data_IF_640367645887
#
_entry.id   IF_640367645887
#
_cell.length_a   1.000
_cell.length_b   1.000
_cell.length_c   1.000
_cell.angle_alpha   90.00
_cell.angle_beta   90.00
_cell.angle_gamma   90.00
#
_symmetry.space_group_name_H-M   'P 1'
#
loop_
_entity.id
_entity.type
_entity.pdbx_description
1 polymer ?
#
# COMPACT_ATOMS: atom_id res chain seq x y z
N UNK A 1 -2.74 -61.57 -20.89
CA UNK A 1 -2.59 -60.92 -20.22
C UNK A 1 -4.13 -60.08 -19.91
N UNK A 2 -4.96 -59.33 -19.20
CA UNK A 2 -6.25 -58.54 -19.63
C UNK A 2 -5.20 -57.02 -19.43
N UNK A 3 -5.67 -56.19 -20.52
CA UNK A 3 -5.04 -55.31 -20.89
C UNK A 3 -4.94 -54.28 -20.03
N UNK A 4 -4.01 -53.89 -18.99
CA UNK A 4 -3.37 -52.72 -18.20
C UNK A 4 -3.41 -51.78 -18.94
N UNK A 5 -3.80 -50.44 -18.94
CA UNK A 5 -3.53 -49.37 -19.72
C UNK A 5 -2.62 -48.61 -18.98
N UNK A 6 -1.97 -48.01 -19.23
CA UNK A 6 -0.86 -46.95 -18.14
C UNK A 6 -1.35 -45.30 -18.41
N UNK A 7 -1.82 -44.89 -17.46
CA UNK A 7 -2.08 -43.61 -17.68
C UNK A 7 -1.01 -42.44 -16.91
N UNK A 8 -0.83 -41.54 -18.08
CA UNK A 8 0.69 -41.41 -18.03
C UNK A 8 0.43 -39.70 -17.74
N UNK A 9 1.12 -38.78 -16.79
CA UNK A 9 1.00 -37.33 -16.89
C UNK A 9 1.39 -36.63 -18.29
N UNK A 10 0.80 -35.56 -18.29
CA UNK A 10 0.56 -35.08 -19.77
C UNK A 10 1.73 -34.28 -20.09
N UNK A 11 1.67 -33.36 -21.84
CA UNK A 11 2.52 -32.75 -21.63
C UNK A 11 1.33 -31.46 -21.97
N UNK A 12 1.71 -30.65 -20.72
CA UNK A 12 0.83 -29.41 -20.91
C UNK A 12 1.05 -28.08 -21.32
N UNK A 13 2.64 -27.59 -21.19
CA UNK A 13 3.09 -27.06 -22.07
C UNK A 13 4.40 -27.63 -22.27
N UNK A 14 4.66 -27.09 -24.27
CA UNK A 14 5.63 -27.99 -24.67
C UNK A 14 7.32 -27.42 -23.83
N UNK A 15 7.55 -26.01 -23.27
CA UNK A 15 8.38 -25.65 -22.58
C UNK A 15 8.58 -25.92 -21.01
N UNK A 16 7.81 -26.48 -20.19
CA UNK A 16 7.68 -26.91 -19.23
C UNK A 16 7.22 -28.41 -19.33
N UNK A 17 8.63 -29.41 -18.56
CA UNK A 17 8.44 -30.68 -18.37
C UNK A 17 7.96 -31.10 -17.16
N UNK A 18 7.88 -30.58 -16.19
CA UNK A 18 6.79 -30.97 -15.15
C UNK A 18 5.47 -29.78 -15.38
N UNK A 19 4.54 -30.40 -14.36
CA UNK A 19 3.29 -29.90 -14.18
C UNK A 19 2.69 -30.23 -12.53
N UNK A 20 2.07 -29.36 -11.92
CA UNK A 20 1.62 -29.71 -10.97
C UNK A 20 -0.09 -29.99 -11.15
N UNK A 21 -0.07 -31.49 -10.25
CA UNK A 21 -1.38 -31.72 -9.98
C UNK A 21 -2.06 -31.27 -9.32
N UNK A 22 -3.18 -29.95 -10.03
CA UNK A 22 -4.02 -29.23 -9.40
C UNK A 22 -4.98 -30.12 -8.91
N UNK A 23 -5.84 -30.82 -9.31
CA UNK A 23 -6.84 -31.70 -8.48
C UNK A 23 -6.44 -33.31 -8.96
N UNK A 24 -7.16 -34.25 -7.62
CA UNK A 24 -7.14 -35.99 -8.46
C UNK A 24 -8.60 -36.29 -8.50
N UNK A 25 -9.64 -36.11 -9.19
CA UNK A 25 -10.87 -36.58 -9.66
C UNK A 25 -10.94 -38.09 -9.49
N UNK A 26 -10.34 -38.85 -9.17
CA UNK A 26 -10.69 -40.06 -9.05
C UNK A 26 -10.16 -41.17 -7.75
N UNK A 27 -10.73 -42.02 -7.18
CA UNK A 27 -9.78 -42.58 -6.39
C UNK A 27 -9.50 -44.15 -6.71
N UNK A 28 -8.91 -45.02 -5.86
CA UNK A 28 -8.15 -45.90 -5.93
C UNK A 28 -9.53 -46.92 -6.27
N UNK A 29 -9.48 -47.67 -6.98
CA UNK A 29 -10.81 -49.17 -6.83
C UNK A 29 -11.86 -48.25 -7.79
N UNK A 30 -12.22 -46.76 -8.14
CA UNK A 30 -12.89 -46.07 -8.71
C UNK A 30 -13.31 -46.71 -10.26
N UNK A 31 -14.57 -46.99 -10.60
CA UNK A 31 -15.05 -46.98 -11.99
C UNK A 31 -15.42 -45.83 -12.46
N UNK A 32 -14.42 -45.86 -13.84
CA UNK A 32 -14.95 -44.70 -14.47
C UNK A 32 -15.36 -45.33 -16.26
N UNK A 33 -15.60 -44.37 -17.01
CA UNK A 33 -16.37 -44.20 -18.19
C UNK A 33 -15.42 -43.00 -19.26
N UNK A 34 -15.28 -43.99 -20.23
CA UNK A 34 -14.94 -42.68 -21.33
C UNK A 34 -15.38 -40.97 -21.39
N UNK A 35 -14.21 -40.52 -20.80
CA UNK A 35 -14.41 -39.13 -20.93
C UNK A 35 -14.46 -38.39 -19.40
N UNK A 36 -14.53 -39.23 -18.37
CA UNK A 36 -14.70 -38.87 -17.21
C UNK A 36 -13.03 -38.21 -16.75
N UNK A 37 -13.30 -37.20 -15.62
CA UNK A 37 -12.31 -36.84 -15.37
C UNK A 37 -11.46 -37.26 -14.78
N UNK A 38 -10.22 -37.41 -15.08
CA UNK A 38 -9.28 -38.04 -13.77
C UNK A 38 -8.54 -37.37 -13.01
N UNK A 39 -8.10 -36.01 -13.74
CA UNK A 39 -7.06 -35.44 -12.98
C UNK A 39 -7.09 -33.86 -13.73
N UNK A 40 -7.17 -32.75 -12.81
CA UNK A 40 -6.40 -31.39 -13.63
C UNK A 40 -4.78 -31.33 -13.38
N UNK A 41 -4.40 -30.66 -14.07
CA UNK A 41 -2.61 -30.27 -14.03
C UNK A 41 -2.31 -28.53 -14.54
N UNK A 42 -1.98 -28.07 -13.74
CA UNK A 42 -1.59 -26.49 -13.94
C UNK A 42 -0.18 -26.69 -14.20
N UNK A 43 -0.12 -25.80 -14.97
CA UNK A 43 1.46 -24.88 -15.45
C UNK A 43 1.31 -23.39 -15.28
N UNK A 44 2.56 -22.72 -15.32
CA UNK A 44 2.68 -20.89 -15.58
C UNK A 44 2.18 -20.66 -15.87
N UNK A 45 1.05 -21.68 -17.51
CA UNK A 45 0.77 -20.37 -18.81
C UNK A 45 -0.70 -21.49 -18.83
N UNK A 46 -0.90 -22.16 -18.60
CA UNK A 46 -2.12 -23.10 -18.87
C UNK A 46 -2.56 -24.09 -17.72
N UNK A 47 -3.89 -24.42 -17.63
CA UNK A 47 -4.64 -25.94 -17.18
C UNK A 47 -4.39 -26.76 -18.17
N UNK A 48 -4.47 -27.94 -17.96
CA UNK A 48 -5.00 -29.77 -18.48
C UNK A 48 -5.93 -30.30 -18.14
N UNK A 49 -7.21 -30.72 -18.32
CA UNK A 49 -8.14 -32.02 -17.89
C UNK A 49 -7.83 -33.20 -18.47
N UNK A 50 -7.06 -33.88 -17.74
CA UNK A 50 -7.37 -35.05 -18.04
C UNK A 50 -7.86 -36.15 -18.08
N UNK A 51 -8.52 -36.19 -19.38
CA UNK A 51 -9.93 -37.14 -18.95
C UNK A 51 -9.55 -38.88 -19.34
N UNK A 52 -10.62 -39.82 -19.14
CA UNK A 52 -10.04 -41.08 -19.33
C UNK A 52 -10.59 -41.50 -20.73
N UNK A 53 -9.79 -42.30 -21.68
CA UNK A 53 -10.20 -42.60 -22.59
C UNK A 53 -11.02 -43.83 -23.13
N UNK A 54 -11.39 -44.79 -22.06
CA UNK A 54 -11.42 -45.55 -22.15
C UNK A 54 -12.47 -45.82 -20.67
N UNK A 55 -13.13 -46.64 -20.67
CA UNK A 55 -13.94 -47.37 -19.61
C UNK A 55 -13.13 -48.49 -18.74
N UNK A 56 -13.06 -48.44 -17.36
CA UNK A 56 -12.24 -49.16 -16.78
C UNK A 56 -12.22 -48.96 -15.02
N UNK A 57 -11.33 -49.53 -14.26
CA UNK A 57 -11.23 -49.22 -12.84
C UNK A 57 -9.96 -48.59 -12.70
N UNK A 58 -9.70 -47.48 -11.71
CA UNK A 58 -8.50 -46.57 -11.04
C UNK A 58 -7.85 -47.84 -10.43
N UNK A 59 -6.59 -47.65 -10.65
CA UNK A 59 -6.03 -48.84 -9.71
C UNK A 59 -4.32 -48.46 -9.44
N UNK A 60 -3.45 -48.31 -8.79
CA UNK A 60 -2.26 -48.08 -8.49
C UNK A 60 -2.07 -46.63 -8.71
N UNK A 61 -2.81 -45.58 -8.01
CA UNK A 61 -2.75 -44.34 -7.94
C UNK A 61 -0.96 -43.97 -7.18
N UNK A 62 0.08 -43.18 -8.09
CA UNK A 62 0.81 -42.90 -7.17
C UNK A 62 1.27 -41.50 -7.04
N UNK A 63 0.45 -40.31 -7.17
CA UNK A 63 0.99 -38.62 -6.66
C UNK A 63 -0.82 -38.51 -6.23
N UNK A 64 -0.50 -37.69 -5.31
CA UNK A 64 -1.14 -36.73 -4.78
C UNK A 64 -1.65 -35.43 -4.82
N UNK A 65 -2.59 -34.59 -4.89
CA UNK A 65 -3.13 -33.16 -5.34
C UNK A 65 -2.05 -32.42 -4.78
N UNK A 66 -1.08 -31.59 -5.13
CA UNK A 66 -0.82 -30.37 -5.11
C UNK A 66 1.04 -31.07 -5.40
N UNK A 67 1.32 -32.19 -5.73
CA UNK A 67 2.44 -32.97 -6.58
C UNK A 67 2.99 -32.31 -7.51
N UNK A 68 4.29 -31.96 -8.14
CA UNK A 68 4.49 -31.85 -9.26
C UNK A 68 5.50 -33.17 -9.44
N UNK A 69 4.75 -32.96 -11.05
CA UNK A 69 5.11 -34.75 -11.51
C UNK A 69 5.76 -34.14 -13.10
N UNK A 70 6.97 -35.21 -13.54
CA UNK A 70 7.19 -35.22 -14.85
C UNK A 70 6.48 -35.69 -16.01
N UNK A 71 6.45 -34.91 -17.06
CA UNK A 71 5.72 -35.03 -18.32
C UNK A 71 6.10 -37.00 -18.29
N UNK A 72 5.40 -38.02 -18.83
CA UNK A 72 5.57 -39.34 -18.87
C UNK A 72 5.86 -40.14 -17.62
N UNK A 73 5.70 -39.60 -16.21
CA UNK A 73 5.72 -40.35 -15.19
C UNK A 73 4.22 -41.33 -14.95
N UNK A 74 4.63 -42.46 -14.73
CA UNK A 74 3.42 -42.81 -14.48
C UNK A 74 2.39 -42.34 -13.04
N UNK A 75 1.12 -42.13 -13.66
CA UNK A 75 0.10 -41.74 -12.21
C UNK A 75 -1.18 -42.84 -12.24
N UNK A 76 -1.34 -43.53 -13.07
CA UNK A 76 -2.29 -44.51 -12.12
C UNK A 76 -2.27 -45.81 -13.58
N UNK A 77 -3.11 -47.14 -13.40
CA UNK A 77 -3.36 -47.66 -14.36
C UNK A 77 -4.61 -48.25 -14.63
N UNK A 78 -5.49 -48.05 -15.58
CA UNK A 78 -6.83 -48.32 -16.06
C UNK A 78 -6.90 -49.63 -15.87
N UNK A 79 -7.71 -50.27 -15.67
CA UNK A 79 -7.88 -52.14 -15.44
C UNK A 79 -9.42 -52.33 -15.34
N UNK A 80 -9.42 -53.58 -16.49
CA UNK A 80 -11.12 -54.35 -16.92
C UNK A 80 -11.46 -54.44 -15.36
N UNK A 81 -10.75 -54.99 -14.32
CA UNK A 81 -11.52 -55.24 -12.89
C UNK A 81 -10.78 -54.75 -12.13
N UNK A 82 -11.47 -54.40 -10.78
CA UNK A 82 -10.74 -53.96 -9.78
C UNK A 82 -10.11 -54.62 -9.07
N UNK A 83 -9.97 -56.10 -9.24
CA UNK A 83 -8.90 -56.91 -8.38
C UNK A 83 -7.70 -57.60 -9.55
N UNK A 84 -7.60 -56.81 -10.50
CA UNK A 84 -6.87 -56.84 -11.85
C UNK A 84 -5.32 -56.86 -10.92
N UNK A 85 -4.40 -58.03 -10.76
CA UNK A 85 -3.35 -57.56 -10.21
C UNK A 85 -2.40 -56.59 -10.98
N UNK A 86 -1.57 -55.75 -10.18
CA UNK A 86 -0.97 -54.84 -10.98
C UNK A 86 0.94 -55.38 -11.22
N UNK A 87 1.39 -54.80 -12.21
CA UNK A 87 2.96 -55.36 -12.85
C UNK A 87 3.48 -54.86 -11.57
N UNK A 88 4.62 -56.21 -11.18
CA UNK A 88 5.47 -55.80 -10.11
C UNK A 88 6.72 -55.23 -10.85
N UNK A 89 7.01 -54.01 -10.82
CA UNK A 89 8.35 -53.29 -11.34
C UNK A 89 8.23 -51.61 -10.72
N UNK A 90 9.90 -52.04 -10.20
CA UNK A 90 10.33 -51.01 -10.04
C UNK A 90 10.10 -49.34 -9.84
N UNK A 91 10.24 -49.16 -8.86
CA UNK A 91 10.26 -47.84 -8.26
C UNK A 91 11.22 -46.88 -8.84
N UNK A 92 11.17 -45.77 -9.74
CA UNK A 92 12.06 -44.75 -9.48
C UNK A 92 11.71 -43.99 -8.40
N UNK A 93 12.55 -43.88 -7.51
CA UNK A 93 12.35 -42.84 -6.41
C UNK A 93 11.91 -41.42 -7.21
N UNK A 94 10.54 -41.03 -6.87
CA UNK A 94 10.27 -39.46 -7.01
C UNK A 94 11.46 -38.80 -6.22
N UNK A 95 12.07 -38.24 -7.24
CA UNK A 95 12.58 -36.95 -6.51
C UNK A 95 11.80 -35.92 -5.98
N UNK A 96 11.63 -36.37 -4.72
CA UNK A 96 10.53 -34.91 -4.28
C UNK A 96 11.67 -33.60 -4.47
N UNK A 97 10.81 -32.40 -4.65
CA UNK A 97 11.61 -31.14 -4.81
C UNK A 97 12.41 -31.22 -3.35
N UNK A 98 13.32 -30.89 -3.01
CA UNK A 98 14.17 -30.99 -1.64
C UNK A 98 13.74 -30.09 -0.88
N UNK A 99 12.20 -30.08 -0.03
CA UNK A 99 11.79 -29.31 1.18
C UNK A 99 12.95 -29.44 2.16
N UNK A 100 13.68 -28.51 3.25
CA UNK A 100 13.83 -28.32 4.07
C UNK A 100 13.16 -28.54 5.21
N UNK A 101 13.69 -29.50 5.75
CA UNK A 101 12.71 -29.49 7.46
C UNK A 101 13.40 -29.07 8.15
N UNK A 102 13.20 -27.46 8.22
CA UNK A 102 13.41 -26.78 9.35
C UNK A 102 12.15 -27.30 10.52
N UNK A 103 12.43 -28.20 11.09
CA UNK A 103 11.58 -28.39 12.45
C UNK A 103 10.33 -29.50 11.89
N UNK A 104 9.17 -28.99 12.06
CA UNK A 104 7.90 -29.89 11.87
C UNK A 104 7.33 -28.71 10.53
N UNK A 105 7.89 -27.95 10.24
CA UNK A 105 7.64 -27.01 8.74
C UNK A 105 8.33 -27.60 7.92
N UNK A 106 7.19 -28.48 6.66
CA UNK A 106 7.40 -28.79 5.36
C UNK A 106 8.03 -27.41 3.64
N UNK A 107 8.85 -26.73 3.96
CA UNK A 107 8.99 -25.47 3.27
C UNK A 107 9.58 -25.85 1.95
N UNK A 108 9.25 -25.19 0.84
CA UNK A 108 10.63 -25.17 -0.26
C UNK A 108 11.59 -24.21 -0.18
N UNK A 109 12.58 -24.37 -1.16
CA UNK A 109 13.94 -23.76 -0.87
C UNK A 109 13.43 -22.60 -1.32
N UNK A 110 12.73 -22.02 -2.15
CA UNK A 110 12.19 -20.72 -2.59
C UNK A 110 11.80 -19.99 -1.35
N UNK A 111 10.59 -20.77 -1.07
CA UNK A 111 9.87 -20.32 0.12
C UNK A 111 10.72 -19.77 1.18
N UNK A 112 11.56 -20.95 1.90
CA UNK A 112 12.35 -20.37 2.61
C UNK A 112 13.32 -19.33 2.62
N UNK A 113 13.92 -18.94 1.77
CA UNK A 113 14.98 -17.85 1.13
C UNK A 113 14.13 -16.28 1.22
N UNK A 114 12.84 -16.60 0.61
CA UNK A 114 11.94 -15.38 0.97
C UNK A 114 11.65 -15.11 2.50
N UNK A 115 11.34 -16.04 2.77
CA UNK A 115 10.77 -15.90 4.59
C UNK A 115 11.98 -15.02 5.11
N UNK A 116 13.32 -15.91 4.62
CA UNK A 116 14.51 -14.96 5.66
C UNK A 116 14.91 -13.76 4.67
N UNK A 117 14.67 -13.42 3.92
CA UNK A 117 14.99 -12.20 3.10
C UNK A 117 13.88 -11.19 3.88
N UNK A 118 13.04 -11.70 4.19
CA UNK A 118 11.91 -10.51 4.46
C UNK A 118 11.48 -10.52 5.99
N UNK A 119 12.34 -11.32 6.73
CA UNK A 119 12.25 -11.47 7.77
C UNK A 119 11.18 -11.95 9.01
N UNK A 120 10.36 -12.54 7.87
CA UNK A 120 9.25 -13.54 8.19
C UNK A 120 9.69 -14.66 8.97
N UNK A 121 8.89 -14.72 10.37
CA UNK A 121 8.83 -15.80 11.54
C UNK A 121 8.60 -16.99 11.23
N UNK A 122 8.96 -18.06 10.92
CA UNK A 122 8.88 -19.47 10.36
C UNK A 122 7.83 -19.88 11.79
N UNK A 123 7.83 -19.57 12.67
CA UNK A 123 7.15 -20.09 13.85
C UNK A 123 5.22 -19.93 13.64
N UNK A 124 4.79 -18.80 12.67
CA UNK A 124 3.54 -18.53 11.95
C UNK A 124 3.16 -19.32 11.05
N UNK A 125 4.02 -19.49 10.12
CA UNK A 125 3.55 -20.61 9.08
C UNK A 125 2.85 -22.03 9.48
N UNK A 126 1.64 -22.53 8.28
CA UNK A 126 1.07 -23.45 8.68
C UNK A 126 1.72 -24.74 8.55
N UNK A 127 1.66 -25.81 10.13
CA UNK A 127 2.53 -26.96 9.95
C UNK A 127 1.52 -27.76 9.48
N UNK A 128 1.82 -28.79 9.14
CA UNK A 128 1.42 -30.00 7.97
C UNK A 128 1.01 -30.05 6.91
N UNK A 129 1.58 -28.97 6.17
CA UNK A 129 1.41 -29.18 4.68
C UNK A 129 2.68 -28.45 3.90
N UNK A 130 2.90 -28.53 2.77
CA UNK A 130 3.88 -27.99 1.63
C UNK A 130 3.70 -26.33 1.99
N UNK A 131 5.00 -25.43 2.41
CA UNK A 131 4.75 -24.03 2.17
C UNK A 131 5.39 -23.69 1.39
N UNK A 132 4.99 -23.23 0.07
CA UNK A 132 5.56 -22.77 -1.13
C UNK A 132 5.63 -20.95 -1.05
N UNK A 133 6.59 -20.31 -2.13
CA UNK A 133 6.69 -18.79 -1.76
C UNK A 133 5.60 -17.89 -1.75
N UNK A 134 4.68 -18.72 -2.92
CA UNK A 134 2.91 -18.12 -3.22
C UNK A 134 2.17 -17.94 -1.53
N UNK A 135 2.42 -18.87 -1.10
CA UNK A 135 1.77 -19.12 0.16
C UNK A 135 2.43 -18.23 1.55
N UNK A 136 4.03 -18.16 1.41
CA UNK A 136 4.51 -17.36 2.55
C UNK A 136 4.46 -15.93 1.76
N UNK A 137 4.23 -15.47 0.32
CA UNK A 137 4.10 -14.08 0.04
C UNK A 137 2.41 -13.62 0.81
N UNK A 138 1.63 -14.17 0.40
CA UNK A 138 0.35 -14.22 0.68
C UNK A 138 0.35 -14.43 2.50
N UNK A 139 0.81 -15.02 3.29
CA UNK A 139 0.95 -15.03 4.33
C UNK A 139 1.46 -13.64 5.19
N UNK A 140 2.57 -13.41 4.61
CA UNK A 140 3.60 -12.37 5.01
C UNK A 140 2.71 -10.84 4.49
N UNK A 141 2.07 -10.61 3.42
CA UNK A 141 1.00 -10.00 3.21
C UNK A 141 -0.01 -9.56 4.49
N UNK A 142 -0.23 -10.12 5.04
CA UNK A 142 -1.39 -10.79 6.43
C UNK A 142 -0.65 -10.35 7.41
N UNK A 143 0.68 -10.21 7.99
CA UNK A 143 1.23 -9.70 9.15
C UNK A 143 2.42 -8.53 8.64
N UNK A 144 1.63 -6.81 8.34
CA UNK A 144 2.47 -6.50 8.62
C UNK A 144 3.03 -6.07 9.55
N UNK A 145 4.34 -5.50 9.37
CA UNK A 145 5.67 -5.85 10.93
C UNK A 145 5.23 -4.24 11.47
N UNK A 146 5.41 -4.26 12.94
CA UNK A 146 5.28 -2.86 13.43
C UNK A 146 5.86 -1.58 12.90
N UNK A 147 5.50 -0.84 12.90
CA UNK A 147 5.70 0.35 11.90
C UNK A 147 6.72 1.51 13.32
N UNK A 148 7.79 1.63 12.13
CA UNK A 148 8.79 2.28 13.34
C UNK A 148 8.19 3.85 13.17
N UNK A 149 7.78 4.02 14.49
CA UNK A 149 7.22 5.70 14.74
C UNK A 149 8.60 6.76 14.57
N UNK A 150 9.83 6.13 14.55
CA UNK A 150 10.85 7.27 14.36
C UNK A 150 11.08 7.67 12.75
N UNK A 151 10.69 7.02 11.82
CA UNK A 151 10.99 6.78 10.08
C UNK A 151 9.82 7.21 9.60
N UNK A 152 9.63 8.19 8.57
CA UNK A 152 9.10 8.32 7.69
C UNK A 152 9.59 9.07 6.25
N UNK A 153 8.45 9.00 5.20
CA UNK A 153 8.94 9.29 4.08
C UNK A 153 8.14 10.16 3.97
N UNK A 154 9.02 11.30 2.75
CA UNK A 154 8.52 12.50 2.01
C UNK A 154 7.68 12.16 0.52
N UNK A 155 6.09 12.65 0.58
CA UNK A 155 5.47 11.86 -0.95
C UNK A 155 5.30 13.33 -1.66
N UNK A 156 6.25 13.70 -2.66
CA UNK A 156 6.12 15.08 -3.50
C UNK A 156 7.65 15.75 -2.91
N UNK A 157 8.52 15.54 -4.13
CA UNK A 157 10.01 16.27 -4.01
C UNK A 157 10.35 18.01 -4.70
N UNK A 158 8.90 18.88 -4.77
CA UNK A 158 9.13 20.07 -4.98
C UNK A 158 9.22 20.59 -4.24
N UNK A 159 9.26 22.35 -4.24
CA UNK A 159 9.53 23.21 -3.69
C UNK A 159 8.99 23.34 -2.34
N UNK A 160 8.09 22.67 -1.90
CA UNK A 160 7.03 22.93 -0.61
C UNK A 160 8.09 21.54 -0.11
N UNK A 161 8.39 20.38 -0.65
CA UNK A 161 9.04 19.49 0.24
C UNK A 161 10.77 19.71 1.05
N UNK A 162 11.38 20.82 0.17
CA UNK A 162 12.20 21.43 0.77
C UNK A 162 12.28 22.04 2.08
N UNK A 163 11.03 22.70 2.38
CA UNK A 163 10.77 23.39 3.65
C UNK A 163 10.47 22.18 4.30
N UNK A 164 9.50 20.84 4.17
CA UNK A 164 9.22 19.81 4.84
C UNK A 164 10.57 19.39 5.42
N UNK A 165 11.59 19.40 4.74
CA UNK A 165 12.88 18.81 4.89
C UNK A 165 13.58 19.73 6.26
N UNK A 166 13.65 20.68 5.86
CA UNK A 166 14.01 21.60 7.06
C UNK A 166 13.44 21.57 8.08
N UNK A 167 12.20 21.80 7.98
CA UNK A 167 11.07 21.18 9.26
C UNK A 167 11.30 19.99 9.76
N UNK A 168 11.48 19.25 9.17
CA UNK A 168 11.38 17.47 10.01
C UNK A 168 12.81 17.55 10.49
N UNK A 169 13.96 18.06 9.59
CA UNK A 169 15.36 18.04 10.56
C UNK A 169 15.17 19.03 11.85
N UNK A 170 14.27 20.08 11.46
CA UNK A 170 14.55 21.12 13.23
C UNK A 170 14.26 20.40 13.84
N UNK A 171 12.89 19.79 14.02
CA UNK A 171 11.90 19.18 14.55
C UNK A 171 12.78 17.60 15.47
N UNK A 172 13.71 17.53 14.69
CA UNK A 172 14.32 15.89 15.31
C UNK A 172 13.87 15.01 15.50
N UNK A 173 12.53 14.64 15.64
CA UNK A 173 11.36 13.56 16.09
C UNK A 173 12.00 12.61 14.83
N UNK A 174 12.26 12.63 13.76
CA UNK A 174 11.98 11.49 12.36
C UNK A 174 13.44 11.42 11.51
N UNK A 175 13.50 10.69 10.99
CA UNK A 175 14.57 10.49 10.35
C UNK A 175 13.81 10.11 8.78
N UNK A 176 14.02 11.09 8.07
CA UNK A 176 13.41 10.91 6.43
C UNK A 176 13.81 9.36 6.17
N UNK A 177 13.78 8.70 5.88
CA UNK A 177 13.80 7.51 4.77
C UNK A 177 13.90 8.12 3.22
N UNK A 178 13.49 8.42 2.53
CA UNK A 178 13.24 9.28 1.39
C UNK A 178 12.62 9.96 0.81
N UNK A 179 12.19 9.92 -0.74
CA UNK A 179 11.18 10.62 -1.37
C UNK A 179 10.63 10.03 -1.82
N UNK A 180 9.28 9.83 -2.42
CA UNK A 180 8.87 9.65 -3.52
C UNK A 180 7.76 10.87 -4.27
N UNK A 181 8.31 10.75 -5.75
CA UNK A 181 7.51 11.32 -6.19
C UNK A 181 7.27 10.80 -7.65
N UNK A 182 6.46 11.05 -8.43
CA UNK A 182 5.92 10.77 -9.46
C UNK A 182 6.48 11.05 -11.00
N UNK A 183 7.05 11.85 -10.75
CA UNK A 183 7.80 13.15 -11.53
C UNK A 183 9.78 13.07 -11.45
N UNK A 184 10.10 13.00 -10.64
CA UNK A 184 11.39 12.88 -10.50
C UNK A 184 12.02 11.59 -10.38
N UNK A 185 12.84 11.56 -10.92
CA UNK A 185 13.86 10.16 -11.53
C UNK A 185 14.18 9.28 -9.85
N UNK A 186 14.26 8.19 -9.75
CA UNK A 186 14.81 7.18 -8.74
C UNK A 186 16.21 7.94 -8.87
N UNK A 187 16.70 7.72 -7.82
CA UNK A 187 17.81 8.02 -7.96
C UNK A 187 18.41 9.83 -7.65
N UNK A 188 17.63 10.37 -8.03
CA UNK A 188 17.94 11.30 -7.43
C UNK A 188 18.05 12.14 -6.47
N UNK A 189 18.62 13.02 -5.83
CA UNK A 189 18.49 13.73 -4.64
C UNK A 189 17.73 15.02 -4.28
N UNK A 190 16.98 15.23 -3.20
CA UNK A 190 16.44 16.58 -3.20
C UNK A 190 17.09 17.13 -1.56
N UNK A 191 17.68 18.31 -1.30
CA UNK A 191 18.72 18.52 -0.56
C UNK A 191 19.31 17.12 0.77
N UNK A 192 20.09 16.55 -0.04
CA UNK A 192 20.87 15.55 0.31
C UNK A 192 19.59 14.36 0.92
N UNK A 193 18.49 13.98 0.89
CA UNK A 193 17.55 13.16 0.23
C UNK A 193 17.53 12.02 -0.49
N UNK A 194 17.37 11.06 -0.60
CA UNK A 194 17.27 10.49 -1.93
C UNK A 194 16.05 10.00 -2.57
N UNK A 195 15.24 10.18 -3.86
CA UNK A 195 14.43 9.76 -4.37
C UNK A 195 14.70 8.56 -4.74
N UNK A 196 13.07 7.60 -4.08
CA UNK A 196 13.11 5.94 -3.77
C UNK A 196 12.35 5.56 -5.49
N UNK A 197 11.69 6.60 -5.89
CA UNK A 197 10.87 5.86 -7.59
C UNK A 197 9.51 7.17 -6.53
N UNK A 198 8.39 6.34 -6.99
CA UNK A 198 7.14 6.56 -7.25
C UNK A 198 5.73 5.98 -6.63
N UNK A 199 4.99 6.50 -6.47
CA UNK A 199 3.81 6.20 -5.36
C UNK A 199 4.06 3.93 -5.51
N UNK A 200 4.32 3.57 -6.62
CA UNK A 200 4.51 1.95 -6.72
C UNK A 200 5.24 1.29 -5.46
N UNK A 201 6.33 2.19 -4.77
CA UNK A 201 7.51 1.82 -3.66
C UNK A 201 6.52 1.69 -2.43
N UNK A 202 4.99 1.90 -2.20
CA UNK A 202 4.30 2.43 -1.15
C UNK A 202 3.98 0.72 -0.46
N UNK A 203 4.02 -0.31 -1.02
CA UNK A 203 3.56 -1.64 -0.71
C UNK A 203 4.73 -2.39 -0.03
N UNK A 204 6.00 -1.87 -0.91
CA UNK A 204 7.47 -2.62 -0.61
C UNK A 204 7.98 -1.79 0.96
N UNK A 205 7.77 -0.67 1.02
CA UNK A 205 7.94 0.63 2.57
C UNK A 205 7.20 -0.06 3.59
N UNK A 206 5.95 -0.63 3.36
CA UNK A 206 5.41 -0.80 4.35
C UNK A 206 5.69 -2.41 5.32
N UNK A 207 6.31 -3.44 4.18
CA UNK A 207 6.73 -4.41 4.56
C UNK A 207 8.01 -4.19 4.94
N UNK A 208 8.88 -3.32 5.11
CA UNK A 208 10.14 -2.93 5.53
C UNK A 208 9.64 -2.39 6.73
N UNK A 209 8.83 -1.94 7.27
CA UNK A 209 8.26 -1.33 8.49
C UNK A 209 8.30 0.19 8.58
N UNK A 210 8.06 0.90 7.74
CA UNK A 210 8.37 2.49 7.30
C UNK A 210 6.55 2.27 7.16
N UNK A 211 5.92 3.35 7.68
CA UNK A 211 4.45 3.47 7.74
C UNK A 211 4.29 4.73 8.33
N UNK A 212 4.68 5.96 8.26
CA UNK A 212 4.50 7.18 8.07
C UNK A 212 5.22 8.11 7.17
N UNK A 213 3.95 9.11 6.29
CA UNK A 213 4.31 9.69 5.39
C UNK A 213 3.94 11.34 5.66
N UNK A 214 4.84 12.01 5.36
CA UNK A 214 4.38 13.47 5.39
C UNK A 214 4.08 13.85 3.54
N UNK A 215 3.25 14.63 3.64
CA UNK A 215 2.72 14.81 1.82
C UNK A 215 3.18 16.14 1.54
N UNK A 216 3.70 16.25 0.60
CA UNK A 216 4.94 17.31 0.34
C UNK A 216 4.15 17.83 -0.86
N UNK A 217 3.22 17.06 -1.25
CA UNK A 217 2.46 17.86 -2.32
C UNK A 217 1.88 18.85 -2.39
N UNK A 218 2.27 19.90 -2.96
CA UNK A 218 1.25 21.45 -2.45
C UNK A 218 -0.26 21.49 -3.01
N UNK A 219 -0.71 22.79 -2.77
CA UNK A 219 -2.48 22.63 -3.71
C UNK A 219 -2.87 24.41 -4.10
N UNK A 220 -1.61 24.74 -4.22
CA UNK A 220 -1.91 26.43 -5.31
C UNK A 220 -2.58 26.00 -6.09
N UNK A 221 -3.40 26.70 -6.36
CA UNK A 221 -4.44 26.40 -8.02
C UNK A 221 -4.99 25.66 -7.80
N UNK A 222 -4.55 24.20 -7.56
CA UNK A 222 -5.52 23.40 -7.33
C UNK A 222 -4.91 22.03 -6.40
N UNK A 223 -6.29 21.76 -5.19
CA UNK A 223 -5.58 21.07 -4.26
C UNK A 223 -5.85 19.19 -4.70
N UNK A 224 -6.33 19.11 -6.06
CA UNK A 224 -6.58 17.59 -5.75
C UNK A 224 -5.39 16.86 -6.17
N UNK A 225 -3.87 17.54 -6.59
CA UNK A 225 -2.75 15.78 -6.34
C UNK A 225 -2.64 15.96 -5.33
N UNK A 226 -2.71 17.11 -4.62
CA UNK A 226 -2.52 16.94 -2.34
C UNK A 226 -3.09 15.97 -2.04
N UNK A 227 -4.95 15.85 -2.56
CA UNK A 227 -5.81 15.00 -1.90
C UNK A 227 -5.53 13.51 -2.37
N UNK A 228 -5.23 13.63 -3.79
CA UNK A 228 -5.05 12.39 -4.21
C UNK A 228 -3.83 11.63 -3.76
N UNK A 229 -2.61 12.19 -3.16
CA UNK A 229 -1.63 12.16 -2.63
C UNK A 229 -2.00 11.01 -1.25
N UNK A 230 -2.40 11.67 -0.57
CA UNK A 230 -3.28 11.23 1.15
C UNK A 230 -3.92 9.82 0.98
N UNK A 231 -5.14 9.90 -0.32
CA UNK A 231 -5.64 8.82 -0.77
C UNK A 231 -4.41 7.89 -0.76
N UNK A 232 -3.61 7.92 -1.84
CA UNK A 232 -2.52 6.83 -2.26
C UNK A 232 -1.65 6.38 -0.68
N UNK A 233 -1.81 7.34 -0.18
CA UNK A 233 -0.92 7.11 1.93
C UNK A 233 -1.89 6.30 2.62
N UNK A 234 -3.29 6.79 2.65
CA UNK A 234 -3.94 5.92 3.45
C UNK A 234 -4.56 4.72 2.96
N UNK A 235 -4.55 4.07 1.35
CA UNK A 235 -4.98 3.31 0.87
C UNK A 235 -4.11 2.14 1.16
N UNK A 236 -2.46 2.53 1.04
CA UNK A 236 -1.19 1.90 1.49
C UNK A 236 -0.94 1.63 2.98
N UNK A 237 -1.95 2.13 3.69
CA UNK A 237 -1.71 2.14 5.70
C UNK A 237 -1.21 2.79 5.81
N UNK A 238 -0.30 4.25 5.90
CA UNK A 238 0.39 4.78 6.22
C UNK A 238 -0.41 5.91 6.77
N UNK A 239 0.34 5.67 8.49
CA UNK A 239 0.38 7.02 9.49
C UNK A 239 0.61 8.51 9.16
N UNK A 240 -0.09 9.63 9.16
CA UNK A 240 -0.06 10.95 9.17
C UNK A 240 0.14 11.73 10.44
N UNK A 241 2.33 11.57 10.55
CA UNK A 241 2.44 12.29 11.87
C UNK A 241 2.06 14.18 11.23
N UNK A 242 1.95 14.76 12.36
CA UNK A 242 1.83 16.21 12.50
C UNK A 242 3.23 16.72 12.81
N UNK A 243 4.08 17.34 12.28
CA UNK A 243 5.59 17.81 11.97
C UNK A 243 5.79 19.32 12.61
N UNK A 244 5.95 19.37 13.07
CA UNK A 244 6.00 20.70 13.85
C UNK A 244 7.44 21.93 13.86
N UNK A 245 7.76 22.84 13.26
CA UNK A 245 8.86 23.53 13.71
C UNK A 245 9.04 23.89 15.07
N UNK A 246 10.51 23.44 15.93
CA UNK A 246 10.58 23.87 17.57
C UNK A 246 10.52 25.49 17.28
N UNK A 247 10.37 26.19 16.58
CA UNK A 247 9.68 27.88 16.80
C UNK A 247 8.39 28.20 16.17
N UNK A 248 7.56 27.28 16.04
CA UNK A 248 5.97 27.21 15.98
C UNK A 248 5.55 26.83 17.54
N UNK A 249 4.47 27.71 17.62
CA UNK A 249 3.73 27.87 19.11
C UNK A 249 2.61 27.38 18.63
N UNK A 250 2.26 26.62 19.77
CA UNK A 250 0.85 25.80 19.84
C UNK A 250 0.37 26.42 21.34
N UNK A 251 -0.31 26.58 21.57
CA UNK A 251 -1.53 26.85 22.97
C UNK A 251 -1.76 25.52 23.60
N UNK A 252 -1.76 25.27 24.60
CA UNK A 252 -1.56 23.99 25.34
C UNK A 252 -3.18 23.65 24.93
N UNK A 253 -4.22 24.16 25.11
CA UNK A 253 -5.61 24.44 24.61
C UNK A 253 -5.89 23.90 22.97
N UNK A 254 -5.36 23.86 22.38
CA UNK A 254 -5.49 24.21 20.58
C UNK A 254 -5.23 22.55 20.63
N UNK A 255 -5.87 21.84 19.63
CA UNK A 255 -6.18 21.34 19.13
C UNK A 255 -5.88 20.43 17.89
N UNK A 256 -4.88 19.66 17.30
CA UNK A 256 -4.11 19.57 16.11
C UNK A 256 -4.63 17.74 15.31
N UNK A 257 -5.30 17.91 14.31
CA UNK A 257 -5.09 16.96 13.37
C UNK A 257 -4.62 15.97 12.74
N UNK A 258 -4.20 15.37 12.53
CA UNK A 258 -3.04 14.40 11.89
C UNK A 258 -2.99 15.48 10.71
N UNK A 259 -1.62 14.67 10.26
CA UNK A 259 -0.34 15.25 8.98
C UNK A 259 -0.70 16.74 9.08
N UNK A 260 -1.10 17.32 10.34
CA UNK A 260 -0.78 19.13 10.15
C UNK A 260 0.61 19.24 9.56
N UNK A 261 0.96 20.68 9.24
CA UNK A 261 2.30 20.87 8.73
C UNK A 261 2.41 22.60 9.24
N UNK A 262 3.21 22.35 10.71
CA UNK A 262 3.64 23.92 11.20
C UNK A 262 4.85 24.26 11.40
N UNK A 263 4.80 25.61 10.16
CA UNK A 263 6.46 25.90 10.22
C UNK A 263 6.58 27.32 11.22
N UNK A 264 7.89 27.45 11.11
CA UNK A 264 8.72 28.41 11.77
C UNK A 264 8.00 29.42 12.23
N UNK A 265 8.20 29.82 13.22
CA UNK A 265 7.34 31.08 13.95
C UNK A 265 5.57 31.21 13.46
N UNK A 266 4.96 29.95 13.05
CA UNK A 266 3.40 29.98 12.94
C UNK A 266 2.93 29.94 14.63
N UNK A 267 2.22 30.58 14.78
CA UNK A 267 1.43 30.41 16.37
C UNK A 267 -0.21 30.33 15.95
N UNK A 268 -0.28 29.08 17.41
CA UNK A 268 -1.61 28.78 17.10
C UNK A 268 -2.10 29.21 18.04
N UNK A 269 -3.34 29.66 18.65
CA UNK A 269 -3.68 30.32 19.90
C UNK A 269 -4.19 29.36 20.39
N UNK A 270 -5.45 29.91 21.76
CA UNK A 270 -6.30 29.29 22.56
C UNK A 270 -7.54 28.61 21.83
N UNK A 271 -7.93 27.26 22.37
CA UNK A 271 -8.99 26.83 21.64
C UNK A 271 -9.32 26.98 20.56
N UNK A 272 -8.28 27.20 19.54
CA UNK A 272 -8.20 26.95 18.25
C UNK A 272 -8.28 25.31 17.59
N UNK A 273 -9.20 24.86 16.55
CA UNK A 273 -9.01 23.56 16.55
C UNK A 273 -8.51 23.50 14.76
N UNK A 274 -7.81 22.85 14.46
CA UNK A 274 -7.07 22.57 13.14
C UNK A 274 -6.76 20.83 12.73
N UNK A 275 -8.17 20.57 11.38
CA UNK A 275 -8.63 19.60 10.78
C UNK A 275 -6.68 18.99 10.14
N UNK A 276 -7.30 17.88 9.24
CA UNK A 276 -6.53 17.03 9.08
C UNK A 276 -5.78 17.62 7.89
N UNK A 277 -4.59 17.32 7.94
CA UNK A 277 -3.71 17.92 6.42
C UNK A 277 -3.95 19.35 6.57
N UNK A 278 -3.66 20.12 7.31
CA UNK A 278 -4.07 21.85 7.52
C UNK A 278 -1.65 22.21 7.22
N UNK A 279 -1.98 23.08 6.46
CA UNK A 279 -0.73 23.67 6.68
C UNK A 279 -0.70 25.38 7.03
N UNK A 280 -0.12 25.43 7.76
CA UNK A 280 -0.06 27.04 9.01
C UNK A 280 1.68 27.03 8.39
N UNK A 281 1.49 27.92 7.83
CA UNK A 281 3.01 28.51 7.06
C UNK A 281 3.67 29.16 7.80
N UNK A 282 4.96 29.86 7.67
CA UNK A 282 5.90 30.24 8.05
C UNK A 282 5.52 31.84 8.75
N UNK A 283 5.56 32.15 9.73
CA UNK A 283 4.88 33.46 10.13
C UNK A 283 3.63 33.62 10.24
N UNK A 284 2.54 32.46 9.81
CA UNK A 284 0.96 32.71 10.26
C UNK A 284 0.47 32.79 11.76
N UNK A 285 -0.34 33.53 11.65
CA UNK A 285 -0.73 33.61 13.37
C UNK A 285 -2.72 33.26 13.18
N UNK A 286 -2.48 31.97 14.01
CA UNK A 286 -4.11 32.03 14.36
C UNK A 286 -4.89 32.52 15.81
N UNK A 287 -5.28 33.34 15.75
CA UNK A 287 -5.83 33.91 17.02
C UNK A 287 -6.64 32.84 17.73
N UNK A 288 -6.94 33.07 19.28
CA UNK A 288 -7.99 32.15 19.73
C UNK A 288 -9.70 31.88 19.20
N UNK A 289 -10.18 30.68 19.21
CA UNK A 289 -11.35 30.14 18.84
C UNK A 289 -11.20 29.90 17.75
N UNK A 290 -10.54 29.92 16.54
CA UNK A 290 -10.17 29.73 15.57
C UNK A 290 -10.41 28.55 15.14
N UNK A 291 -11.42 28.40 13.88
CA UNK A 291 -11.39 26.60 13.61
C UNK A 291 -11.48 26.21 11.90
N UNK A 292 -9.88 25.71 11.69
CA UNK A 292 -9.77 25.51 10.25
C UNK A 292 -9.94 24.18 10.08
N UNK A 293 -11.08 23.63 8.62
CA UNK A 293 -11.24 22.56 8.06
C UNK A 293 -9.87 21.48 7.78
N UNK A 294 -10.70 20.65 7.57
CA UNK A 294 -9.21 19.43 6.11
C UNK A 294 -8.74 20.49 5.29
N UNK A 295 -7.79 19.82 5.37
CA UNK A 295 -6.26 20.45 4.47
C UNK A 295 -6.72 22.09 3.64
N UNK A 296 -7.03 23.02 4.90
CA UNK A 296 -6.48 24.28 4.57
C UNK A 296 -5.60 24.86 5.01
N UNK A 297 -4.80 25.95 3.91
CA UNK A 297 -3.77 26.29 3.73
C UNK A 297 -3.41 28.00 4.02
N UNK A 298 -2.98 28.05 5.13
CA UNK A 298 -2.53 29.21 6.11
C UNK A 298 -1.16 29.92 5.39
N UNK A 299 -1.42 30.56 4.35
CA UNK A 299 0.05 30.52 3.52
C UNK A 299 1.28 31.83 4.32
N UNK A 300 2.33 32.03 4.18
CA UNK A 300 3.19 32.64 5.03
C UNK A 300 2.56 33.93 5.06
N UNK A 301 2.50 34.35 7.00
CA UNK A 301 2.60 35.80 7.24
C UNK A 301 0.63 36.23 7.53
N UNK A 302 0.13 35.37 7.01
CA UNK A 302 -1.40 35.30 7.35
C UNK A 302 -1.77 35.37 8.57
N UNK A 303 -2.77 36.23 9.23
CA UNK A 303 -2.99 36.64 10.48
C UNK A 303 -4.38 36.57 10.47
N UNK A 304 -5.37 35.61 11.02
CA UNK A 304 -6.56 35.46 11.46
C UNK A 304 -6.72 35.92 12.79
N UNK A 305 -7.79 36.56 13.18
CA UNK A 305 -8.79 37.30 14.14
C UNK A 305 -9.38 36.40 14.76
N UNK A 306 -9.61 36.77 16.13
CA UNK A 306 -10.25 35.62 17.43
C UNK A 306 -11.59 35.55 16.24
N UNK A 307 -12.02 33.90 16.50
CA UNK A 307 -13.01 33.25 16.18
C UNK A 307 -13.47 33.01 14.72
N UNK A 308 -12.50 33.16 13.68
CA UNK A 308 -12.37 32.63 12.74
C UNK A 308 -12.67 31.34 12.01
N UNK A 309 -13.32 31.33 11.15
CA UNK A 309 -13.76 29.94 10.58
C UNK A 309 -13.14 29.77 9.35
N UNK A 310 -12.56 29.04 9.04
CA UNK A 310 -12.01 28.18 7.69
C UNK A 310 -12.26 27.16 7.29
N UNK A 311 -12.88 26.95 6.24
CA UNK A 311 -13.68 25.47 5.96
C UNK A 311 -12.77 24.97 4.87
N UNK A 312 -12.83 23.73 4.89
CA UNK A 312 -12.33 22.51 4.47
C UNK A 312 -11.83 23.15 2.93
N UNK A 313 -10.55 22.92 2.52
CA UNK A 313 -9.64 22.60 1.33
C UNK A 313 -9.61 24.27 0.65
N UNK A 314 -9.93 25.28 1.84
CA UNK A 314 -9.38 26.67 1.62
C UNK A 314 -8.28 27.00 1.48
N UNK A 315 -7.64 28.15 0.81
CA UNK A 315 -6.44 28.71 1.05
C UNK A 315 -6.67 30.25 0.94
N UNK A 316 -5.73 30.47 2.02
CA UNK A 316 -5.95 31.94 2.94
C UNK A 316 -4.13 32.55 2.24
N UNK A 317 -3.93 33.24 1.01
CA UNK A 317 -3.10 33.99 0.57
C UNK A 317 -2.08 34.57 2.27
N UNK A 318 -0.68 34.55 0.84
CA UNK A 318 0.11 35.30 1.99
C UNK A 318 -0.33 36.49 2.42
N UNK A 319 0.26 37.29 3.80
CA UNK A 319 0.24 38.52 4.02
C UNK A 319 -1.67 39.17 4.19
N UNK A 320 -2.59 38.18 4.21
CA UNK A 320 -3.83 37.96 4.57
C UNK A 320 -4.36 37.92 5.37
N UNK A 321 -5.26 39.59 5.86
CA UNK A 321 -5.74 39.39 7.04
C UNK A 321 -7.32 38.99 7.56
N UNK A 322 -7.25 38.38 8.46
CA UNK A 322 -9.17 38.50 8.59
C UNK A 322 -9.54 38.71 9.66
N UNK A 323 -10.81 39.66 9.32
CA UNK A 323 -11.30 39.93 10.39
C UNK A 323 -12.19 39.13 11.57
N UNK A 324 -12.31 39.53 12.59
CA UNK A 324 -12.90 38.89 14.14
C UNK A 324 -14.19 38.23 13.47
N UNK A 325 -14.91 37.39 13.99
CA UNK A 325 -15.60 35.92 13.01
C UNK A 325 -16.34 35.97 12.01
N UNK A 326 -15.03 36.20 10.87
CA UNK A 326 -15.62 36.22 9.93
C UNK A 326 -15.52 34.66 9.42
N UNK A 327 -16.46 33.49 8.56
CA UNK A 327 -16.22 32.32 7.96
C UNK A 327 -15.68 32.36 6.46
N UNK A 328 -15.13 31.83 5.87
CA UNK A 328 -14.35 31.20 4.54
C UNK A 328 -15.02 30.38 4.30
N UNK A 329 -15.61 30.29 3.28
CA UNK A 329 -16.63 28.76 3.18
C UNK A 329 -15.91 27.86 1.88
N UNK A 330 -15.88 26.77 2.15
CA UNK A 330 -15.10 25.48 1.53
C UNK A 330 -14.26 25.70 0.10
N UNK A 331 -13.21 25.46 0.35
CA UNK A 331 -12.74 25.61 -1.57
C UNK A 331 -12.29 27.33 -2.10
N UNK A 332 -12.49 27.79 -0.67
CA UNK A 332 -12.10 29.12 -1.18
C UNK A 332 -10.95 29.94 -1.51
N UNK A 333 -10.55 30.56 -1.98
CA UNK A 333 -9.63 31.29 -2.16
C UNK A 333 -9.05 32.90 -2.22
N UNK A 334 -8.47 33.30 -1.09
CA UNK A 334 -7.98 34.44 -0.74
C UNK A 334 -6.61 34.67 -1.12
N UNK A 335 -6.77 35.85 -2.35
CA UNK A 335 -5.69 35.90 -3.11
C UNK A 335 -4.22 37.02 -1.63
N UNK A 336 -3.51 36.89 -2.44
CA UNK A 336 -1.95 37.24 -1.22
C UNK A 336 -2.53 38.61 -0.70
N UNK A 337 -1.79 39.34 0.03
CA UNK A 337 -2.36 40.83 0.82
C UNK A 337 -3.34 41.38 0.43
N UNK A 338 -5.08 40.61 0.62
CA UNK A 338 -5.86 40.64 0.98
C UNK A 338 -6.57 41.00 2.42
N UNK A 339 -7.54 42.21 2.47
CA UNK A 339 -8.02 42.49 3.76
C UNK A 339 -9.80 41.62 3.90
N UNK A 340 -10.16 40.65 4.59
CA UNK A 340 -11.21 39.98 4.95
C UNK A 340 -11.85 40.34 5.60
N UNK A 341 -12.75 41.33 5.72
CA UNK A 341 -13.81 42.11 6.34
C UNK A 341 -15.31 41.41 6.96
N UNK A 342 -16.10 40.73 5.60
CA UNK A 342 -16.95 39.08 6.07
C UNK A 342 -16.68 38.37 5.14
N UNK A 343 -17.82 37.73 5.74
CA UNK A 343 -17.97 36.15 5.03
C UNK A 343 -17.78 36.17 3.58
N UNK A 344 -16.72 34.97 3.19
CA UNK A 344 -16.49 34.25 2.00
C UNK A 344 -17.35 33.28 1.52
N UNK A 345 -18.26 33.36 0.54
CA UNK A 345 -19.29 32.42 0.46
C UNK A 345 -18.25 31.31 -0.14
N UNK A 346 -18.58 30.30 -0.22
CA UNK A 346 -18.08 28.48 -0.58
C UNK A 346 -17.34 29.03 -2.29
N UNK A 347 -16.25 28.25 -2.19
CA UNK A 347 -15.63 28.86 -3.77
C UNK A 347 -15.16 29.97 -4.16
N UNK A 348 -15.73 31.30 -2.88
CA UNK A 348 -15.44 32.25 -3.27
C UNK A 348 -13.91 32.74 -3.70
N UNK A 349 -13.80 33.60 -4.51
CA UNK A 349 -12.76 34.09 -4.41
C UNK A 349 -12.03 35.51 -4.32
N UNK A 350 -11.59 36.18 -3.74
CA UNK A 350 -10.88 37.38 -2.86
C UNK A 350 -9.83 37.38 -3.82
N UNK A 351 -9.76 38.87 -4.77
CA UNK A 351 -8.52 38.88 -5.13
C UNK A 351 -7.63 39.56 -4.79
N UNK A 352 -6.20 39.00 -5.26
CA UNK A 352 -5.29 39.38 -4.26
C UNK A 352 -5.01 41.61 -4.21
N UNK A 353 -4.51 41.75 -2.92
CA UNK A 353 -4.18 42.84 -2.97
C UNK A 353 -6.10 43.63 -2.74
N UNK A 354 -6.92 43.20 -2.50
CA UNK A 354 -8.80 43.96 -2.38
C UNK A 354 -8.96 43.65 -0.86
N UNK A 355 -10.03 44.55 -0.43
CA UNK A 355 -10.24 44.16 0.37
C UNK A 355 -11.95 43.74 0.25
N UNK A 356 -12.48 43.08 1.10
CA UNK A 356 -13.55 42.10 0.90
C UNK A 356 -14.60 42.32 2.08
N UNK A 357 -15.57 42.56 1.43
CA UNK A 357 -16.44 42.55 0.27
C UNK A 357 -15.66 43.19 -0.86
N UNK A 358 -16.16 43.42 -1.81
CA UNK A 358 -15.27 44.87 -2.95
C UNK A 358 -16.57 46.06 -2.55
N UNK A 359 -15.77 47.33 -2.28
CA UNK A 359 -16.65 48.39 -2.02
C UNK A 359 -17.52 48.85 -3.38
N UNK A 360 -18.53 48.25 -3.43
CA UNK A 360 -19.21 48.89 -4.64
C UNK A 360 -19.59 50.51 -4.59
N UNK A 361 -19.58 51.19 -3.70
CA UNK A 361 -19.78 52.20 -3.53
C UNK A 361 -18.90 53.43 -3.76
N UNK A 362 -17.56 52.99 -4.48
CA UNK A 362 -16.61 53.67 -5.96
C UNK A 362 -17.29 53.29 -7.18
N UNK A 363 -18.22 53.70 -7.83
CA UNK A 363 -18.66 53.73 -9.16
C UNK A 363 -18.96 55.09 -9.64
#
# INVERSE_FOLDING_TARGET
>A
MPDLIQILVPLVNPNENESLLASLAVKEGQQVRKGDLLAVFETTKSTFDLLSESAGFILGIRAAEGDLLKTGELLCYLAQSADQTLPKDAHPEVSKPAAQNTGDLRITQPALAYAQSNGIDLSVLPVGQLITEKMVRELSAAVLPEIDPGTLIIYGGGGHAKSLIDLIRAEGNYRIHGILDDGIAAGSQIMGVPVLGDGSKLPELRRQGIGLAVNAVGGIGNIAPRLKVYEKLRQAGFGFPTVIHPRAFVEPTAVLGEGGQLFFNAYVGSEVTVGFGCIINTGAIISHDCQLGDFVNISPGAILAGSVTVNERSLVGMGVTVNLNVTIGSGSRVGNSATVKADVPENGVVRAGGVWPTDTSAG
#
